data_IF_934253626418
#
_entry.id   IF_934253626418
#
_cell.length_a   1.000
_cell.length_b   1.000
_cell.length_c   1.000
_cell.angle_alpha   90.00
_cell.angle_beta   90.00
_cell.angle_gamma   90.00
#
_symmetry.space_group_name_H-M   'P 1'
#
loop_
_entity.id
_entity.type
_entity.pdbx_description
1 polymer ?
#
# COMPACT_ATOMS: atom_id res chain seq x y z
N UNK A 1 1.38 -25.87 -29.46
CA UNK A 1 2.65 -25.10 -28.72
C UNK A 1 2.57 -25.04 -27.04
N UNK A 2 3.32 -25.74 -26.46
CA UNK A 2 3.24 -25.39 -24.75
C UNK A 2 3.32 -24.27 -24.72
N UNK A 3 2.28 -23.21 -23.95
CA UNK A 3 2.23 -22.15 -23.63
C UNK A 3 3.36 -22.16 -22.77
N UNK A 4 3.87 -22.49 -21.65
CA UNK A 4 5.12 -22.61 -20.99
C UNK A 4 6.32 -22.29 -21.96
N UNK A 5 6.49 -22.79 -22.87
CA UNK A 5 8.12 -22.55 -23.62
C UNK A 5 7.85 -21.66 -24.59
N UNK A 6 6.75 -20.71 -24.77
CA UNK A 6 6.44 -19.34 -24.77
C UNK A 6 6.73 -18.31 -24.11
N UNK A 7 6.12 -18.65 -22.91
CA UNK A 7 6.57 -17.35 -21.96
C UNK A 7 7.65 -17.43 -21.62
N UNK A 8 8.56 -18.97 -21.27
CA UNK A 8 10.07 -18.77 -20.99
C UNK A 8 11.17 -18.40 -22.17
N UNK A 9 10.50 -18.42 -23.79
CA UNK A 9 11.51 -17.73 -24.61
C UNK A 9 10.96 -16.47 -24.24
N UNK A 10 9.81 -15.27 -23.96
CA UNK A 10 9.63 -14.42 -23.70
C UNK A 10 10.73 -13.36 -22.68
N UNK A 11 10.86 -14.11 -21.75
CA UNK A 11 11.58 -13.49 -20.06
C UNK A 11 13.04 -13.53 -20.42
N UNK A 12 13.56 -14.18 -21.28
CA UNK A 12 14.78 -14.30 -21.96
C UNK A 12 14.82 -12.93 -22.53
N UNK A 13 14.22 -12.55 -23.53
CA UNK A 13 14.24 -11.18 -24.45
C UNK A 13 13.91 -10.00 -23.17
N UNK A 14 13.08 -10.30 -22.34
CA UNK A 14 12.84 -8.95 -21.38
C UNK A 14 14.39 -8.62 -20.39
N UNK A 15 14.94 -9.97 -19.90
CA UNK A 15 16.17 -9.44 -18.90
C UNK A 15 17.23 -9.01 -19.61
N UNK A 16 17.43 -9.19 -21.34
CA UNK A 16 18.28 -8.77 -22.39
C UNK A 16 18.13 -7.55 -22.78
N UNK A 17 16.71 -6.61 -22.71
CA UNK A 17 16.47 -5.32 -23.60
C UNK A 17 16.23 -4.33 -22.31
N UNK A 18 16.76 -4.37 -20.70
CA UNK A 18 17.23 -3.78 -20.25
C UNK A 18 17.75 -2.59 -20.36
N UNK A 19 18.59 -2.05 -21.29
CA UNK A 19 19.31 -1.23 -21.85
C UNK A 19 19.33 -0.08 -22.69
N UNK A 20 17.98 0.44 -22.53
CA UNK A 20 17.85 1.48 -24.01
C UNK A 20 16.36 2.12 -23.40
N UNK A 21 16.37 3.33 -22.77
CA UNK A 21 15.65 4.44 -23.42
C UNK A 21 15.58 5.35 -22.40
N UNK A 22 14.96 7.00 -22.96
CA UNK A 22 15.49 8.51 -22.34
C UNK A 22 14.21 8.26 -21.32
N UNK A 23 14.41 9.61 -20.89
CA UNK A 23 13.79 10.32 -19.40
C UNK A 23 12.46 10.34 -19.78
N UNK A 24 11.40 9.86 -18.90
CA UNK A 24 9.90 10.65 -18.45
C UNK A 24 9.95 12.05 -18.35
N UNK A 25 9.09 12.73 -18.58
CA UNK A 25 9.08 13.71 -18.14
C UNK A 25 8.62 14.43 -16.24
N UNK A 26 9.45 15.05 -16.20
CA UNK A 26 9.69 15.84 -14.32
C UNK A 26 8.14 15.80 -13.89
N UNK A 27 6.94 15.98 -14.64
CA UNK A 27 5.90 16.06 -14.50
C UNK A 27 4.92 14.78 -14.23
N UNK A 28 5.51 13.90 -14.34
CA UNK A 28 4.49 12.57 -13.98
C UNK A 28 4.57 12.08 -12.79
N UNK A 29 3.42 12.41 -12.16
CA UNK A 29 3.18 12.63 -10.65
C UNK A 29 3.12 11.04 -10.23
N UNK A 30 3.31 10.25 -11.54
CA UNK A 30 2.53 8.85 -11.04
C UNK A 30 4.25 8.36 -11.10
N UNK A 31 5.32 7.92 -10.84
CA UNK A 31 6.28 6.84 -10.90
C UNK A 31 6.20 5.50 -10.41
N UNK A 32 5.96 5.04 -11.51
CA UNK A 32 5.77 3.70 -11.59
C UNK A 32 7.08 2.78 -11.41
N UNK A 33 7.51 1.76 -10.80
CA UNK A 33 8.92 1.22 -10.85
C UNK A 33 8.91 0.28 -11.84
N UNK A 34 7.53 -0.01 -12.41
CA UNK A 34 7.45 -0.81 -14.09
C UNK A 34 8.13 -0.08 -14.94
N UNK A 35 7.79 1.55 -15.00
CA UNK A 35 8.21 2.07 -16.27
C UNK A 35 9.34 2.52 -16.12
N UNK A 36 10.17 1.97 -15.22
CA UNK A 36 11.76 2.42 -15.00
C UNK A 36 12.53 0.55 -15.58
N UNK A 37 12.06 -0.10 -15.14
CA UNK A 37 12.92 -1.19 -15.28
C UNK A 37 12.43 -1.65 -17.00
N UNK A 38 11.25 -2.49 -17.63
CA UNK A 38 11.20 -2.53 -18.81
C UNK A 38 9.41 -2.18 -19.63
N UNK A 39 9.46 -1.81 -20.34
CA UNK A 39 8.16 -1.34 -20.87
C UNK A 39 7.26 -2.75 -21.78
N UNK A 40 8.36 -3.31 -21.83
CA UNK A 40 7.55 -4.88 -22.00
C UNK A 40 7.25 -5.78 -20.51
N UNK A 41 7.45 -5.45 -19.53
CA UNK A 41 6.62 -6.12 -18.61
C UNK A 41 5.27 -6.06 -18.60
N UNK A 42 4.36 -5.12 -19.36
CA UNK A 42 2.88 -5.53 -19.33
C UNK A 42 2.70 -6.68 -20.98
N UNK A 43 3.50 -6.30 -21.62
CA UNK A 43 3.59 -7.81 -22.30
C UNK A 43 3.84 -9.00 -22.06
N UNK A 44 4.83 -8.87 -20.63
CA UNK A 44 5.17 -10.16 -20.39
C UNK A 44 3.71 -10.86 -19.20
N UNK A 45 3.57 -9.65 -18.43
CA UNK A 45 2.93 -10.15 -17.54
C UNK A 45 1.38 -10.73 -18.29
N UNK A 46 0.85 -9.67 -19.46
CA UNK A 46 -0.10 -10.30 -20.39
C UNK A 46 -0.31 -12.05 -20.56
N UNK A 47 1.18 -12.50 -21.18
CA UNK A 47 1.63 -13.47 -21.54
C UNK A 47 1.26 -14.19 -20.55
N UNK A 48 1.89 -14.47 -19.23
CA UNK A 48 1.66 -14.73 -17.79
C UNK A 48 0.28 -15.01 -17.66
N UNK A 49 -0.83 -14.24 -17.42
CA UNK A 49 -1.85 -14.13 -17.32
C UNK A 49 -2.77 -15.33 -18.54
N UNK A 50 -2.35 -14.81 -19.50
CA UNK A 50 -3.11 -15.81 -20.52
C UNK A 50 -3.11 -16.93 -20.46
N UNK A 51 -1.15 -17.54 -20.27
CA UNK A 51 -0.98 -18.47 -19.90
C UNK A 51 -2.18 -19.66 -18.94
N UNK A 52 -2.35 -18.61 -17.94
CA UNK A 52 -3.31 -18.82 -16.37
C UNK A 52 -2.20 -19.11 -15.40
N UNK A 53 -0.64 -18.65 -15.37
CA UNK A 53 -0.13 -18.87 -14.83
C UNK A 53 -0.56 -18.41 -13.11
N UNK A 54 -0.45 -18.91 -12.05
CA UNK A 54 -0.15 -18.87 -10.87
C UNK A 54 1.01 -18.01 -9.83
N UNK A 55 1.34 -17.64 -9.05
CA UNK A 55 2.22 -16.62 -8.17
C UNK A 55 3.04 -17.24 -7.93
N UNK A 56 3.01 -18.74 -7.73
CA UNK A 56 4.11 -19.44 -7.40
C UNK A 56 4.82 -20.61 -8.68
N UNK A 57 3.96 -20.58 -9.86
CA UNK A 57 4.33 -20.52 -11.02
C UNK A 57 5.12 -19.22 -11.54
N UNK A 58 5.07 -18.41 -11.71
CA UNK A 58 5.74 -17.23 -12.01
C UNK A 58 7.14 -16.73 -11.27
N UNK A 59 6.99 -17.27 -9.63
CA UNK A 59 8.22 -17.57 -8.94
C UNK A 59 9.22 -18.70 -9.16
N UNK A 60 8.50 -19.76 -9.15
CA UNK A 60 9.30 -20.83 -10.15
C UNK A 60 9.63 -20.82 -11.58
N UNK A 61 9.36 -19.84 -12.48
CA UNK A 61 10.19 -19.50 -13.29
C UNK A 61 11.17 -18.03 -13.51
N UNK A 62 10.86 -17.42 -12.71
CA UNK A 62 11.76 -16.35 -12.18
C UNK A 62 12.95 -16.87 -11.60
N UNK A 63 13.17 -18.19 -11.25
CA UNK A 63 14.10 -18.64 -10.35
C UNK A 63 14.97 -19.42 -11.60
N UNK A 64 14.38 -19.92 -12.08
CA UNK A 64 15.04 -20.45 -13.09
C UNK A 64 16.01 -19.62 -13.95
N UNK A 65 16.24 -18.25 -13.92
CA UNK A 65 17.04 -17.51 -14.39
C UNK A 65 18.12 -17.85 -13.70
N UNK A 66 19.54 -18.28 -14.48
CA UNK A 66 20.35 -17.88 -13.82
C UNK A 66 21.05 -16.69 -12.74
N UNK A 67 20.70 -15.18 -13.49
CA UNK A 67 20.64 -14.17 -12.21
C UNK A 67 20.02 -13.82 -11.87
N UNK A 68 18.79 -14.81 -12.08
CA UNK A 68 17.78 -13.93 -10.52
C UNK A 68 18.21 -14.06 -9.25
N UNK A 69 18.48 -12.26 -8.75
CA UNK A 69 18.31 -12.36 -6.97
C UNK A 69 16.97 -12.87 -6.78
N UNK A 70 17.16 -13.02 -5.22
CA UNK A 70 15.74 -13.23 -4.69
C UNK A 70 15.17 -11.89 -4.55
N UNK A 71 15.64 -10.96 -5.04
CA UNK A 71 14.71 -9.13 -4.83
C UNK A 71 14.17 -9.45 -6.21
N UNK A 72 14.91 -10.10 -7.24
CA UNK A 72 14.54 -10.20 -8.41
C UNK A 72 12.82 -10.62 -8.63
N UNK A 73 12.94 -12.19 -8.21
CA UNK A 73 11.77 -12.99 -7.97
C UNK A 73 11.07 -12.22 -7.28
N UNK A 74 10.92 -11.65 -5.95
CA UNK A 74 10.12 -10.65 -5.05
C UNK A 74 9.24 -9.62 -5.64
N UNK A 75 10.39 -8.80 -7.07
CA UNK A 75 9.29 -7.72 -7.41
C UNK A 75 8.73 -8.77 -8.32
N UNK A 76 9.29 -9.31 -8.87
CA UNK A 76 8.36 -9.70 -10.00
C UNK A 76 7.29 -10.86 -9.56
N UNK A 77 7.38 -11.26 -8.91
CA UNK A 77 6.34 -11.73 -8.20
C UNK A 77 5.36 -10.80 -7.58
N UNK A 78 5.24 -9.92 -7.47
CA UNK A 78 4.64 -8.57 -6.63
C UNK A 78 3.72 -8.16 -7.84
N UNK A 79 4.75 -7.85 -8.58
CA UNK A 79 4.71 -6.52 -9.52
C UNK A 79 3.46 -7.62 -10.71
N UNK A 80 3.44 -8.84 -10.69
CA UNK A 80 2.68 -9.76 -11.62
C UNK A 80 1.36 -9.92 -10.36
N UNK A 81 1.06 -9.86 -9.11
CA UNK A 81 -0.41 -9.70 -7.99
C UNK A 81 -0.67 -9.02 -8.08
N UNK A 82 0.41 -7.62 -8.48
CA UNK A 82 -0.79 -5.97 -8.66
C UNK A 82 -1.19 -6.38 -10.26
N UNK A 83 -0.38 -6.21 -11.17
CA UNK A 83 -1.31 -6.74 -12.75
C UNK A 83 -2.61 -7.50 -12.39
N UNK A 84 -2.44 -9.02 -11.90
CA UNK A 84 -3.26 -9.91 -11.77
C UNK A 84 -4.97 -9.02 -10.84
N UNK A 85 -3.95 -8.09 -9.51
CA UNK A 85 -5.14 -6.94 -8.83
C UNK A 85 -5.50 -5.70 -9.52
N UNK A 86 -6.03 -6.00 -10.54
CA UNK A 86 -6.21 -4.78 -11.60
C UNK A 86 -5.77 -3.72 -11.76
N UNK A 87 -3.95 -3.44 -11.47
CA UNK A 87 -3.36 -2.25 -11.43
C UNK A 87 -3.27 -0.97 -10.42
N UNK A 88 -4.31 -1.38 -9.64
CA UNK A 88 -4.53 -0.32 -8.32
C UNK A 88 -4.05 0.40 -7.85
N UNK A 89 -4.35 1.64 -8.10
CA UNK A 89 -3.08 2.99 -7.89
C UNK A 89 -3.70 4.10 -6.84
N UNK A 90 -2.76 3.95 -5.92
CA UNK A 90 -3.62 5.27 -4.91
C UNK A 90 -2.21 5.89 -4.90
N UNK A 91 -2.46 7.38 -5.08
CA UNK A 91 -1.71 8.77 -5.02
C UNK A 91 -1.76 9.11 -3.60
N UNK A 92 -0.93 9.42 -2.46
CA UNK A 92 -1.01 10.10 -1.17
C UNK A 92 0.15 10.95 -1.53
N UNK A 93 -0.40 12.09 -1.32
CA UNK A 93 0.54 13.45 -1.01
C UNK A 93 1.12 13.57 -0.18
N UNK A 94 2.35 14.25 -0.03
CA UNK A 94 3.55 14.16 1.31
C UNK A 94 3.13 14.89 2.40
N UNK A 95 1.93 15.48 2.85
CA UNK A 95 1.61 16.04 3.62
C UNK A 95 0.47 14.73 4.20
N UNK A 96 -0.03 14.02 3.53
CA UNK A 96 -0.76 13.03 4.18
C UNK A 96 -0.46 11.98 4.26
N UNK A 97 1.16 11.60 3.82
CA UNK A 97 1.64 10.47 4.42
C UNK A 97 2.60 11.07 5.78
N UNK A 98 3.01 12.19 5.97
CA UNK A 98 3.39 12.64 7.20
C UNK A 98 2.33 12.65 8.37
N UNK A 99 0.81 12.78 7.98
CA UNK A 99 -0.46 12.46 8.76
C UNK A 99 -0.65 11.23 9.18
N UNK A 100 -0.18 10.31 8.39
CA UNK A 100 -0.63 8.76 8.59
C UNK A 100 0.64 7.95 9.14
N UNK A 101 2.06 8.50 9.09
CA UNK A 101 2.89 8.13 9.38
C UNK A 101 3.33 8.53 11.22
N UNK A 102 2.35 10.02 11.53
CA UNK A 102 2.21 10.23 12.43
C UNK A 102 0.95 9.55 13.41
N UNK A 103 -0.07 9.25 12.99
CA UNK A 103 -1.33 8.78 13.41
C UNK A 103 -1.52 6.94 14.08
N UNK A 104 -1.67 6.74 15.16
CA UNK A 104 -1.21 6.22 16.24
C UNK A 104 -2.38 5.02 16.02
N UNK A 105 -1.85 4.09 15.74
CA UNK A 105 -2.38 2.47 15.56
C UNK A 105 -2.73 1.92 16.56
N UNK A 106 -1.90 1.96 17.91
CA UNK A 106 -2.03 1.12 19.14
C UNK A 106 -3.25 0.64 19.58
N UNK A 107 -4.38 1.53 19.18
CA UNK A 107 -5.87 1.46 19.54
C UNK A 107 -6.47 1.13 18.02
N UNK A 108 -6.44 0.74 17.14
CA UNK A 108 -6.92 0.17 16.01
C UNK A 108 -7.09 -1.06 16.55
N UNK A 109 -8.63 -1.84 16.43
CA UNK A 109 -8.94 -3.48 16.24
C UNK A 109 -8.52 -3.98 15.14
N UNK A 110 -8.19 -5.49 15.07
CA UNK A 110 -8.03 -6.14 14.40
C UNK A 110 -9.39 -5.80 12.74
N UNK A 111 -10.57 -5.57 13.14
CA UNK A 111 -11.07 -6.44 11.99
C UNK A 111 -11.75 -4.44 11.72
N UNK A 112 -10.66 -3.38 11.59
CA UNK A 112 -10.89 -2.39 11.20
C UNK A 112 -9.66 -2.16 9.99
N UNK A 113 -8.82 -2.98 9.93
CA UNK A 113 -7.94 -3.03 9.12
C UNK A 113 -8.72 -3.56 8.02
N UNK A 114 -9.16 -3.35 6.66
CA UNK A 114 -9.48 -3.85 5.19
C UNK A 114 -8.71 -3.54 4.69
N UNK A 115 -8.32 -4.32 3.31
CA UNK A 115 -7.30 -3.72 2.89
C UNK A 115 -8.21 -3.82 1.22
N UNK A 116 -8.25 -2.45 0.72
CA UNK A 116 -9.02 -1.82 -0.52
C UNK A 116 -9.32 -3.13 -1.93
N UNK A 117 -7.70 -3.68 -1.95
CA UNK A 117 -8.07 -5.14 -2.82
C UNK A 117 -6.61 -5.85 -2.38
N UNK A 118 -6.41 -6.76 -2.79
CA UNK A 118 -5.36 -8.17 -2.66
C UNK A 118 -4.10 -7.61 -2.75
N UNK A 119 -4.24 -6.56 -4.03
CA UNK A 119 -2.81 -6.22 -4.43
C UNK A 119 -3.22 -4.92 -4.93
N UNK A 120 -2.22 -3.73 -4.45
CA UNK A 120 -2.41 -2.54 -5.13
C UNK A 120 -0.40 -1.44 -4.82
N UNK A 121 -0.66 -0.40 -5.43
CA UNK A 121 0.90 -0.09 -5.75
C UNK A 121 -0.39 1.96 -5.13
N UNK A 122 0.82 1.74 -3.74
CA UNK A 122 1.16 3.11 -3.41
C UNK A 122 1.79 4.13 -3.54
N UNK A 123 1.53 5.23 -4.99
CA UNK A 123 2.48 6.13 -5.23
C UNK A 123 2.61 7.57 -4.18
N UNK A 124 3.78 7.47 -3.79
CA UNK A 124 4.37 8.29 -2.17
C UNK A 124 5.49 9.50 -2.73
N UNK A 125 4.59 10.09 -3.93
CA UNK A 125 5.76 11.60 -4.20
C UNK A 125 5.86 12.39 -3.11
N UNK A 126 7.15 13.13 -3.54
CA UNK A 126 8.19 13.43 -2.56
C UNK A 126 8.34 13.11 -0.87
N UNK A 127 7.99 11.87 -0.87
CA UNK A 127 8.10 10.85 0.49
C UNK A 127 9.51 11.34 1.05
N UNK A 128 9.02 11.77 2.66
CA UNK A 128 10.31 12.63 3.23
C UNK A 128 11.27 11.72 3.83
N UNK A 129 11.21 10.03 3.99
CA UNK A 129 11.74 8.86 4.12
C UNK A 129 12.58 8.24 2.89
N UNK A 130 13.55 8.25 3.24
CA UNK A 130 14.73 7.08 2.23
C UNK A 130 14.78 5.66 2.64
N UNK A 131 14.89 4.89 1.94
CA UNK A 131 15.90 3.18 1.83
C UNK A 131 17.22 3.49 1.62
N UNK A 132 17.67 2.31 2.19
CA UNK A 132 19.51 2.52 1.57
C UNK A 132 19.49 0.91 1.14
N UNK A 133 20.36 1.42 0.26
CA UNK A 133 21.44 0.44 -1.00
C UNK A 133 22.51 0.36 -0.50
N UNK A 134 23.43 -1.12 -0.39
CA UNK A 134 24.93 -0.83 0.30
C UNK A 134 25.81 -0.42 -1.17
N UNK A 135 25.25 -0.40 -2.58
CA UNK A 135 26.16 -0.04 -3.38
C UNK A 135 25.53 1.56 -4.12
N UNK A 136 24.68 1.99 -3.52
CA UNK A 136 23.97 3.34 -4.19
C UNK A 136 23.76 4.17 -3.33
N UNK A 137 23.62 3.52 -1.80
CA UNK A 137 23.30 4.56 -0.75
C UNK A 137 22.03 4.97 -0.45
N UNK A 138 21.80 6.24 -0.19
CA UNK A 138 20.54 6.16 0.11
C UNK A 138 19.29 7.07 -0.78
N UNK A 139 18.35 6.79 -0.96
CA UNK A 139 17.38 6.56 -1.82
C UNK A 139 16.01 7.01 -1.40
N UNK A 140 15.31 8.10 -1.88
CA UNK A 140 13.87 8.58 -1.64
C UNK A 140 12.85 7.78 -1.93
N UNK A 141 12.25 7.40 -0.84
CA UNK A 141 10.91 6.19 -1.38
C UNK A 141 9.88 7.15 -2.35
N UNK A 142 10.12 6.37 -3.79
CA UNK A 142 9.11 6.51 -4.88
C UNK A 142 7.58 6.14 -4.10
N UNK A 143 7.48 5.01 -3.62
CA UNK A 143 6.64 3.82 -3.89
C UNK A 143 6.48 2.76 -3.37
N UNK A 144 5.45 2.48 -3.19
CA UNK A 144 5.25 0.59 -2.36
C UNK A 144 4.34 -0.07 -2.82
N UNK A 145 4.31 -1.42 -3.67
CA UNK A 145 3.63 -2.37 -3.69
C UNK A 145 3.05 -3.11 -2.29
N UNK A 146 1.81 -3.10 -2.21
CA UNK A 146 1.35 -3.81 -1.06
C UNK A 146 0.61 -5.10 -1.48
N UNK A 147 0.37 -5.99 -1.21
CA UNK A 147 0.00 -7.49 -1.29
C UNK A 147 -0.18 -7.97 -0.08
N UNK A 148 -1.55 -8.89 0.10
CA UNK A 148 -1.95 -9.64 1.36
C UNK A 148 -1.95 -11.04 0.77
N UNK A 149 -1.59 -11.90 1.38
CA UNK A 149 -1.63 -12.75 1.00
C UNK A 149 -2.44 -13.83 1.81
N UNK A 150 -3.47 -14.46 1.11
CA UNK A 150 -4.21 -15.65 2.23
C UNK A 150 -2.95 -16.79 3.00
N UNK A 151 -3.48 -17.42 4.08
CA UNK A 151 -2.44 -18.25 4.30
C UNK A 151 -2.11 -19.74 3.28
N UNK A 152 -3.06 -20.07 2.39
CA UNK A 152 -3.21 -20.90 1.86
C UNK A 152 -2.32 -20.68 0.14
N UNK A 153 -1.81 -19.48 0.31
CA UNK A 153 -0.55 -18.62 -0.65
C UNK A 153 0.60 -18.61 -0.02
N UNK A 154 0.76 -19.35 1.12
CA UNK A 154 2.29 -19.67 1.92
C UNK A 154 2.49 -20.85 1.53
N UNK A 155 4.13 -21.21 0.55
CA UNK A 155 4.13 -22.53 1.09
C UNK A 155 4.30 -23.39 1.98
N UNK A 156 4.81 -22.80 3.42
CA UNK A 156 4.82 -23.24 4.98
C UNK A 156 3.56 -23.52 5.47
N UNK A 157 2.42 -23.46 5.06
CA UNK A 157 1.24 -23.23 6.17
C UNK A 157 1.20 -23.64 7.17
N UNK A 158 1.43 -24.88 7.33
CA UNK A 158 1.86 -25.65 9.06
C UNK A 158 2.45 -25.12 9.81
N UNK A 159 2.94 -24.20 10.12
CA UNK A 159 3.28 -23.47 11.21
C UNK A 159 3.40 -21.79 10.85
N UNK A 160 2.62 -21.46 9.94
CA UNK A 160 1.72 -19.95 9.76
C UNK A 160 0.60 -19.86 10.21
N UNK A 161 0.58 -19.67 11.44
CA UNK A 161 -1.20 -19.03 11.44
C UNK A 161 -2.38 -18.47 10.65
N UNK A 162 -3.67 -19.36 11.06
CA UNK A 162 -4.60 -18.81 9.83
C UNK A 162 -5.18 -17.01 9.31
N UNK A 163 -3.98 -16.46 9.57
CA UNK A 163 -4.02 -14.91 9.38
C UNK A 163 -3.29 -14.38 8.04
N UNK A 164 -4.27 -13.83 7.70
CA UNK A 164 -3.20 -13.04 6.27
C UNK A 164 -1.79 -12.44 6.55
N UNK A 165 -1.31 -12.39 5.48
CA UNK A 165 0.08 -11.92 5.53
C UNK A 165 0.02 -10.65 4.47
N UNK A 166 0.76 -9.29 4.95
CA UNK A 166 0.79 -8.18 4.43
C UNK A 166 2.21 -8.56 4.24
N UNK A 167 2.63 -8.45 2.55
CA UNK A 167 3.38 -8.55 2.21
C UNK A 167 3.71 -6.79 1.52
N UNK A 168 5.01 -6.32 1.69
CA UNK A 168 5.22 -5.15 0.84
C UNK A 168 6.58 -4.81 0.45
N UNK A 169 6.65 -4.38 -0.89
CA UNK A 169 8.16 -4.01 -1.67
C UNK A 169 8.10 -2.73 -1.37
N UNK A 170 8.85 -1.80 -1.13
CA UNK A 170 8.88 -0.43 -0.80
C UNK A 170 10.54 0.13 -1.58
N UNK A 171 9.93 0.80 -2.79
CA UNK A 171 11.09 1.56 -3.79
C UNK A 171 11.27 2.69 -3.86
N UNK A 172 13.02 2.80 -3.88
CA UNK A 172 13.21 3.72 -3.87
C UNK A 172 13.95 4.11 -4.84
N UNK A 173 13.87 5.81 -5.18
CA UNK A 173 13.96 6.34 -6.39
C UNK A 173 15.44 6.08 -6.81
N UNK A 174 16.14 6.19 -7.91
CA UNK A 174 18.01 6.72 -8.13
C UNK A 174 18.53 7.97 -8.00
N UNK A 175 19.35 7.53 -7.42
CA UNK A 175 20.33 8.80 -6.62
C UNK A 175 21.07 9.29 -7.61
N UNK A 176 22.11 10.27 -7.24
CA UNK A 176 23.66 10.54 -8.11
C UNK A 176 24.84 9.79 -8.58
N UNK A 177 25.10 8.45 -7.49
CA UNK A 177 25.18 7.28 -7.32
C UNK A 177 24.64 5.97 -8.40
N UNK A 178 23.47 6.11 -8.97
CA UNK A 178 22.65 5.47 -9.69
C UNK A 178 23.54 5.10 -10.81
N UNK A 179 23.64 4.10 -11.54
CA UNK A 179 24.91 3.94 -12.43
C UNK A 179 23.77 3.93 -13.90
N UNK A 180 22.16 3.78 -13.66
CA UNK A 180 20.84 4.23 -14.85
C UNK A 180 19.86 4.85 -13.91
N UNK A 181 18.99 5.25 -15.01
CA UNK A 181 17.40 5.20 -14.61
C UNK A 181 16.83 4.56 -14.14
N UNK A 182 16.77 3.70 -12.98
CA UNK A 182 15.89 2.51 -12.85
C UNK A 182 17.00 1.83 -11.53
N UNK A 183 18.29 1.72 -11.62
CA UNK A 183 19.33 1.37 -10.46
C UNK A 183 18.93 1.87 -8.82
N UNK A 184 17.73 1.14 -8.54
CA UNK A 184 17.00 1.79 -7.32
C UNK A 184 16.76 1.09 -6.26
N UNK A 185 16.98 1.39 -5.37
CA UNK A 185 16.99 0.39 -4.12
C UNK A 185 15.79 -0.25 -3.55
N UNK A 186 15.64 -1.47 -3.10
CA UNK A 186 14.54 -2.11 -2.61
C UNK A 186 14.62 -2.58 -1.41
N UNK A 187 13.49 -2.49 -0.53
CA UNK A 187 13.39 -3.22 0.58
C UNK A 187 12.11 -3.77 0.59
N UNK A 188 12.02 -5.26 1.09
CA UNK A 188 10.70 -5.82 1.44
C UNK A 188 10.55 -6.16 2.85
N UNK A 189 9.22 -6.56 3.36
CA UNK A 189 8.74 -6.87 4.12
C UNK A 189 7.12 -7.51 4.56
N UNK A 190 7.01 -9.12 5.08
CA UNK A 190 6.45 -9.72 5.07
C UNK A 190 6.48 -9.72 6.74
N UNK A 191 5.02 -9.66 6.92
CA UNK A 191 4.01 -9.38 8.34
C UNK A 191 2.80 -9.99 8.22
N UNK A 192 2.77 -10.90 9.59
CA UNK A 192 1.74 -11.67 9.92
C UNK A 192 0.85 -10.80 10.49
N UNK A 193 -1.01 -10.21 10.25
CA UNK A 193 -1.15 -8.80 10.55
C UNK A 193 -1.93 -9.23 11.99
N UNK A 194 -2.80 -10.59 11.85
CA UNK A 194 -2.92 -11.80 12.76
C UNK A 194 -2.08 -11.51 14.18
N UNK A 195 -0.60 -11.73 13.88
CA UNK A 195 -0.27 -12.25 14.75
C UNK A 195 0.31 -11.17 16.02
N UNK A 196 -0.37 -9.68 15.21
CA UNK A 196 -0.26 -8.10 15.95
C UNK A 196 -1.09 -7.92 16.44
N UNK A 197 -2.06 -8.55 16.69
CA UNK A 197 -3.08 -8.57 17.45
C UNK A 197 -3.38 -9.67 18.65
N UNK A 198 -1.81 -10.71 18.78
CA UNK A 198 -1.96 -11.69 19.49
C UNK A 198 -1.59 -11.55 20.65
N UNK A 199 -1.65 -12.42 22.38
CA UNK A 199 -1.65 -12.23 23.58
C UNK A 199 -0.03 -11.11 23.46
N UNK A 200 1.28 -12.02 22.62
CA UNK A 200 2.21 -11.32 22.31
C UNK A 200 2.82 -10.08 22.15
N UNK A 201 2.26 -9.07 21.73
CA UNK A 201 2.18 -8.02 21.09
C UNK A 201 1.03 -6.93 21.56
N UNK A 202 -0.64 -7.30 21.34
CA UNK A 202 -1.51 -6.65 22.01
C UNK A 202 -1.76 -5.37 21.23
N UNK A 203 -0.85 -4.97 20.34
CA UNK A 203 -1.57 -4.25 19.03
C UNK A 203 -0.40 -4.27 18.21
N UNK A 204 -0.66 -3.69 16.64
CA UNK A 204 0.14 -3.41 15.32
C UNK A 204 1.33 -2.28 15.61
N UNK A 205 1.36 -1.44 16.51
CA UNK A 205 2.75 -0.35 16.81
C UNK A 205 3.91 -1.32 17.59
N UNK A 206 3.19 -2.15 18.34
CA UNK A 206 4.16 -2.79 19.21
C UNK A 206 4.93 -4.26 18.26
N UNK A 207 3.75 -4.86 17.61
CA UNK A 207 4.71 -5.20 16.61
C UNK A 207 5.01 -5.44 15.18
N UNK A 208 5.15 -3.61 14.96
CA UNK A 208 5.86 -2.88 13.99
C UNK A 208 7.19 -2.44 14.50
N UNK A 209 7.35 -2.66 15.90
CA UNK A 209 8.51 -2.27 16.63
C UNK A 209 9.30 -2.92 16.34
N UNK A 210 8.49 -4.10 17.38
CA UNK A 210 9.38 -5.66 17.26
C UNK A 210 10.30 -6.10 16.12
N UNK A 211 9.40 -6.16 14.62
CA UNK A 211 9.71 -6.89 13.71
C UNK A 211 10.58 -5.87 12.77
N UNK A 212 10.47 -4.71 12.78
CA UNK A 212 11.25 -3.77 12.36
C UNK A 212 12.36 -3.54 13.12
N UNK A 213 12.97 -4.26 14.03
CA UNK A 213 13.81 -3.76 15.48
C UNK A 213 15.32 -4.45 15.02
N UNK A 214 16.13 -4.11 15.81
CA UNK A 214 17.20 -5.02 15.88
C UNK A 214 17.52 -6.34 15.94
N UNK A 215 16.64 -6.93 16.36
CA UNK A 215 15.93 -8.71 16.77
C UNK A 215 15.40 -9.05 15.67
N UNK A 216 14.52 -8.54 14.67
CA UNK A 216 13.99 -8.86 13.65
C UNK A 216 14.31 -10.22 13.20
N UNK A 217 13.88 -11.13 13.27
CA UNK A 217 13.89 -12.71 12.35
C UNK A 217 14.10 -11.85 10.64
N UNK A 218 14.96 -12.72 10.39
CA UNK A 218 15.09 -12.49 8.86
C UNK A 218 13.61 -12.82 7.70
N UNK A 219 13.18 -11.88 7.59
CA UNK A 219 11.97 -11.95 7.02
C UNK A 219 11.94 -13.52 5.28
N UNK A 220 11.04 -14.11 6.04
CA UNK A 220 11.19 -15.25 5.03
C UNK A 220 10.59 -14.86 3.62
N UNK A 221 10.88 -15.41 2.60
CA UNK A 221 10.64 -14.47 0.84
C UNK A 221 9.22 -14.64 0.59
N UNK A 222 8.52 -13.60 -0.07
CA UNK A 222 7.47 -13.59 -0.93
C UNK A 222 6.70 -14.73 -1.14
N UNK A 223 7.73 -16.03 -1.26
CA UNK A 223 6.64 -17.13 -2.12
C UNK A 223 7.29 -18.27 -1.30
N UNK A 224 7.69 -18.35 0.02
CA UNK A 224 7.69 -19.45 0.90
C UNK A 224 8.97 -20.10 0.46
N UNK A 225 9.83 -20.29 0.31
CA UNK A 225 10.46 -20.68 -0.82
C UNK A 225 11.53 -21.05 0.48
N UNK A 226 12.34 -22.18 0.88
CA UNK A 226 13.50 -21.69 1.70
C UNK A 226 14.02 -21.30 1.45
N UNK A 227 14.77 -19.65 2.20
CA UNK A 227 16.05 -19.31 1.61
C UNK A 227 17.19 -20.26 1.63
N UNK A 228 18.18 -20.40 1.13
CA UNK A 228 19.42 -20.46 1.26
C UNK A 228 20.13 -19.24 1.89
N UNK A 229 19.90 -19.14 3.06
CA UNK A 229 20.09 -18.52 3.89
C UNK A 229 22.01 -18.83 3.92
N UNK A 230 22.70 -18.81 3.20
CA UNK A 230 23.98 -18.37 3.38
C UNK A 230 24.45 -16.74 2.84
N UNK A 231 24.69 -16.00 4.03
CA UNK A 231 24.89 -14.12 3.93
C UNK A 231 23.90 -13.89 4.82
N UNK A 232 24.55 -13.30 5.92
CA UNK A 232 24.11 -12.39 7.34
C UNK A 232 22.70 -11.73 6.84
N UNK A 233 21.94 -11.37 8.19
CA UNK A 233 21.12 -10.10 8.35
C UNK A 233 22.27 -8.81 7.42
N UNK A 234 21.25 -8.62 6.50
CA UNK A 234 21.84 -7.33 5.82
C UNK A 234 22.66 -6.96 6.86
N UNK A 235 23.65 -5.84 6.99
CA UNK A 235 24.22 -5.01 7.67
C UNK A 235 23.00 -3.41 7.99
N UNK A 236 22.89 -3.37 6.59
CA UNK A 236 21.77 -2.01 6.85
C UNK A 236 20.14 -1.95 7.14
N UNK A 237 20.12 -3.46 7.35
CA UNK A 237 18.57 -3.51 7.98
C UNK A 237 18.42 -3.10 9.13
N UNK A 238 20.24 -2.75 10.25
CA UNK A 238 20.04 -2.54 11.45
C UNK A 238 20.38 -0.97 11.45
N UNK A 239 20.64 -0.19 10.07
CA UNK A 239 20.79 1.15 10.24
C UNK A 239 18.64 1.84 11.13
N UNK A 240 19.34 2.75 12.05
CA UNK A 240 18.22 3.33 12.09
C UNK A 240 17.02 3.74 11.66
N UNK A 241 17.74 4.96 10.66
CA UNK A 241 17.11 5.95 9.42
C UNK A 241 16.23 5.07 9.05
N UNK A 242 17.02 3.53 8.32
CA UNK A 242 16.40 2.77 7.44
C UNK A 242 15.13 1.91 8.07
N UNK A 243 15.39 1.52 9.42
CA UNK A 243 14.08 0.73 10.06
C UNK A 243 12.98 2.02 10.12
N UNK A 244 13.21 3.24 10.40
CA UNK A 244 12.25 4.49 10.62
C UNK A 244 11.44 4.56 9.17
N UNK A 245 12.02 4.81 8.33
CA UNK A 245 11.57 4.92 7.11
C UNK A 245 10.39 3.40 6.85
N UNK A 246 11.37 2.35 7.03
CA UNK A 246 10.30 1.15 6.57
C UNK A 246 8.96 1.17 7.51
N UNK A 247 8.93 1.14 8.63
CA UNK A 247 8.32 1.52 9.99
C UNK A 247 6.69 2.94 9.48
N UNK A 248 7.51 3.96 8.85
CA UNK A 248 6.84 5.11 8.46
C UNK A 248 5.99 4.76 7.88
N UNK A 249 6.44 3.54 6.14
CA UNK A 249 5.90 3.29 5.23
C UNK A 249 4.77 2.28 5.72
N UNK A 250 5.02 1.89 6.37
CA UNK A 250 4.12 0.34 7.25
C UNK A 250 3.03 1.29 8.11
N UNK A 251 3.17 2.40 8.54
CA UNK A 251 1.85 3.11 9.37
C UNK A 251 1.46 4.15 7.58
N UNK A 252 1.62 4.20 7.06
CA UNK A 252 1.16 4.99 5.68
C UNK A 252 0.17 3.80 5.22
N UNK A 253 0.57 2.88 4.91
CA UNK A 253 -0.21 1.57 4.56
C UNK A 253 -1.71 0.95 5.13
N UNK A 254 -1.26 0.98 6.48
CA UNK A 254 -2.06 0.58 7.22
C UNK A 254 -3.10 1.55 7.67
N UNK A 255 -2.84 3.04 7.93
CA UNK A 255 -3.78 3.99 7.36
C UNK A 255 -4.55 4.10 6.50
N UNK A 256 -4.00 4.45 5.44
CA UNK A 256 -4.10 3.96 4.03
C UNK A 256 -5.48 3.45 3.81
N UNK A 257 -5.00 2.05 4.33
CA UNK A 257 -6.09 0.94 4.35
C UNK A 257 -7.62 1.39 4.78
N UNK A 258 -7.22 1.66 5.85
CA UNK A 258 -8.78 1.90 7.04
C UNK A 258 -9.35 3.61 6.68
N UNK A 259 -8.36 4.69 6.53
CA UNK A 259 -8.35 5.82 5.80
C UNK A 259 -9.90 5.29 4.51
N UNK A 260 -9.48 4.52 3.56
CA UNK A 260 -10.08 4.37 2.21
C UNK A 260 -11.35 3.95 2.26
N UNK A 261 -11.25 2.99 3.64
CA UNK A 261 -12.72 1.87 4.27
C UNK A 261 -13.57 3.49 4.80
N UNK A 262 -13.35 4.29 4.71
CA UNK A 262 -13.78 5.40 6.76
C UNK A 262 -14.78 6.12 5.32
N UNK A 263 -15.93 6.37 5.91
CA UNK A 263 -17.05 7.29 5.12
C UNK A 263 -16.50 8.92 5.05
N UNK A 264 -15.33 9.41 5.28
CA UNK A 264 -14.76 10.65 5.42
C UNK A 264 -13.81 10.35 4.49
N UNK A 265 -13.64 9.27 3.66
CA UNK A 265 -12.49 9.21 2.68
C UNK A 265 -12.21 10.23 1.61
N UNK A 266 -11.70 11.21 0.98
CA UNK A 266 -11.56 11.93 0.17
C UNK A 266 -10.59 11.58 -0.88
N UNK A 267 -11.67 10.82 -1.89
CA UNK A 267 -10.74 9.83 -2.66
C UNK A 267 -11.39 10.94 -4.12
N UNK A 268 -10.00 10.75 -4.96
CA UNK A 268 -10.45 12.07 -6.47
C UNK A 268 -9.76 10.83 -7.43
N UNK A 269 -10.41 10.88 -8.43
CA UNK A 269 -9.97 9.81 -9.88
C UNK A 269 -8.83 11.39 -10.58
N UNK A 270 -7.76 10.67 -10.39
CA UNK A 270 -6.73 11.40 -11.77
C UNK A 270 -7.66 11.90 -13.10
N UNK A 271 -7.45 13.38 -13.46
CA UNK A 271 -8.32 13.63 -14.66
C UNK A 271 -7.82 13.20 -16.04
N UNK A 272 -6.74 12.36 -15.81
CA UNK A 272 -5.83 11.71 -17.22
C UNK A 272 -6.30 10.74 -17.35
N UNK A 273 -6.44 9.65 -16.22
CA UNK A 273 -7.09 8.19 -16.34
C UNK A 273 -8.59 7.93 -16.13
N UNK A 274 -9.67 9.43 -15.76
CA UNK A 274 -10.66 9.26 -15.79
C UNK A 274 -11.83 8.82 -16.88
N UNK A 275 -11.25 8.99 -18.13
CA UNK A 275 -11.66 8.15 -19.27
C UNK A 275 -12.21 6.70 -19.10
N UNK A 276 -10.76 6.53 -18.72
CA UNK A 276 -10.26 4.71 -18.64
C UNK A 276 -11.12 4.49 -17.18
N UNK A 277 -10.78 4.83 -16.15
CA UNK A 277 -11.58 4.57 -15.30
C UNK A 277 -13.23 4.49 -14.89
N UNK A 278 -13.82 5.25 -15.41
CA UNK A 278 -15.44 5.43 -16.13
C UNK A 278 -15.60 4.16 -16.90
N UNK A 279 -14.94 3.99 -17.90
CA UNK A 279 -15.40 2.90 -18.58
C UNK A 279 -14.63 1.38 -17.84
N UNK A 280 -14.13 1.31 -17.31
CA UNK A 280 -13.51 0.25 -15.95
C UNK A 280 -14.88 0.04 -15.15
N UNK A 281 -15.34 1.05 -14.40
CA UNK A 281 -16.57 1.30 -13.52
C UNK A 281 -17.76 0.95 -14.25
N UNK A 282 -18.03 1.23 -15.43
CA UNK A 282 -19.10 0.80 -16.05
C UNK A 282 -19.09 -0.68 -16.49
N UNK A 283 -18.17 -1.14 -16.19
CA UNK A 283 -17.85 -3.14 -16.80
C UNK A 283 -18.10 -3.52 -15.28
N UNK A 284 -17.70 -3.11 -14.40
CA UNK A 284 -17.86 -3.88 -12.94
C UNK A 284 -19.22 -3.77 -12.50
N UNK A 285 -20.68 -2.38 -13.16
CA UNK A 285 -21.57 -2.08 -12.99
C UNK A 285 -22.30 -3.24 -13.25
N UNK A 286 -21.72 -3.45 -14.52
CA UNK A 286 -22.59 -4.48 -15.65
C UNK A 286 -22.19 -5.86 -14.85
N UNK A 287 -21.14 -6.42 -14.50
CA UNK A 287 -20.90 -7.83 -14.00
C UNK A 287 -21.76 -7.54 -12.68
N UNK A 288 -21.63 -6.57 -11.65
CA UNK A 288 -22.85 -6.87 -10.63
C UNK A 288 -24.07 -6.70 -10.98
N UNK A 289 -24.62 -6.09 -11.69
CA UNK A 289 -26.06 -6.04 -12.41
C UNK A 289 -26.62 -7.46 -12.81
N UNK A 290 -25.19 -7.89 -13.98
CA UNK A 290 -25.62 -9.20 -14.43
C UNK A 290 -25.45 -10.52 -13.20
N UNK A 291 -24.65 -10.48 -12.16
CA UNK A 291 -25.05 -10.93 -11.07
C UNK A 291 -26.42 -10.67 -10.26
N UNK A 292 -26.98 -9.98 -10.04
CA UNK A 292 -28.29 -9.62 -9.67
C UNK A 292 -29.79 -10.04 -10.41
N UNK A 293 -29.05 -9.95 -11.69
CA UNK A 293 -30.69 -10.07 -12.72
C UNK A 293 -31.44 -11.51 -12.48
N UNK A 294 -30.77 -12.72 -11.33
CA UNK A 294 -31.71 -13.71 -11.78
C UNK A 294 -32.07 -14.67 -12.76
N UNK A 295 -30.87 -14.50 -13.77
CA UNK A 295 -30.99 -15.02 -15.05
C UNK A 295 -30.22 -16.30 -14.91
N UNK A 296 -30.71 -17.52 -15.93
CA UNK A 296 -30.07 -18.65 -15.53
C UNK A 296 -28.48 -18.63 -15.53
N UNK A 297 -27.45 -19.36 -14.84
CA UNK A 297 -26.53 -19.76 -14.22
C UNK A 297 -25.76 -19.87 -15.67
N UNK A 298 -25.95 -20.24 -16.74
CA UNK A 298 -24.90 -20.38 -18.11
C UNK A 298 -25.05 -19.07 -18.41
N UNK A 299 -25.98 -18.45 -18.75
CA UNK A 299 -25.81 -17.16 -19.47
C UNK A 299 -25.27 -15.79 -18.39
N UNK A 300 -25.74 -16.26 -17.08
CA UNK A 300 -24.45 -15.45 -16.33
C UNK A 300 -23.16 -15.31 -16.61
N UNK A 301 -22.65 -16.79 -15.83
CA UNK A 301 -21.66 -16.78 -16.23
C UNK A 301 -20.61 -16.28 -17.49
N UNK A 302 -21.18 -16.83 -18.45
CA UNK A 302 -20.62 -16.11 -19.73
C UNK A 302 -20.30 -14.67 -19.82
N UNK A 303 -21.72 -14.63 -19.43
CA UNK A 303 -21.45 -13.00 -19.48
C UNK A 303 -20.81 -12.09 -18.77
N UNK A 304 -20.22 -12.55 -17.68
CA UNK A 304 -19.48 -12.50 -16.29
C UNK A 304 -18.41 -12.30 -17.07
N UNK A 305 -17.92 -14.02 -17.84
CA UNK A 305 -16.65 -14.63 -18.17
C UNK A 305 -16.31 -13.03 -19.45
N UNK A 306 -17.31 -12.87 -20.39
CA UNK A 306 -16.98 -12.00 -21.60
C UNK A 306 -16.52 -10.54 -20.88
N UNK A 307 -17.31 -9.79 -19.74
CA UNK A 307 -17.10 -8.88 -18.80
C UNK A 307 -15.48 -8.66 -18.53
N UNK A 308 -15.40 -9.57 -17.78
CA UNK A 308 -14.48 -9.97 -17.10
C UNK A 308 -13.18 -9.80 -17.70
N UNK A 309 -13.44 -10.74 -18.87
CA UNK A 309 -12.07 -10.69 -20.09
C UNK A 309 -12.02 -8.98 -20.73
N UNK A 310 -12.96 -8.40 -21.03
CA UNK A 310 -12.96 -6.47 -21.29
C UNK A 310 -12.13 -6.04 -20.19
N UNK A 311 -12.78 -6.43 -18.97
CA UNK A 311 -11.64 -5.77 -18.38
C UNK A 311 -10.58 -6.16 -17.83
N UNK A 312 -10.29 -7.16 -17.94
CA UNK A 312 -8.87 -7.32 -18.02
C UNK A 312 -7.88 -6.75 -19.19
N UNK A 313 -8.52 -6.61 -20.36
CA UNK A 313 -8.11 -6.00 -21.19
C UNK A 313 -7.65 -4.55 -21.52
N UNK A 314 -8.12 -3.98 -20.29
CA UNK A 314 -7.75 -2.49 -20.02
C UNK A 314 -5.72 -2.64 -19.65
N UNK A 315 -5.53 -2.01 -20.38
CA UNK A 315 -3.88 -1.44 -20.01
C UNK A 315 -3.19 -0.54 -19.36
N UNK A 316 -4.39 0.27 -18.93
CA UNK A 316 -4.23 1.62 -17.59
C UNK A 316 -4.69 1.30 -16.40
N UNK A 317 -3.52 1.43 -15.72
CA UNK A 317 -3.73 1.47 -14.37
C UNK A 317 -4.89 2.93 -13.39
N UNK A 318 -5.25 1.75 -12.39
CA UNK A 318 -6.39 3.10 -12.19
C UNK A 318 -6.01 3.64 -10.67
N UNK A 319 -5.50 4.82 -11.52
CA UNK A 319 -5.16 5.93 -10.41
C UNK A 319 -6.52 6.72 -10.12
N UNK A 320 -6.00 6.95 -8.44
CA UNK A 320 -6.62 7.22 -7.65
C UNK A 320 -5.79 8.28 -6.74
N UNK A 321 -6.12 9.35 -6.81
CA UNK A 321 -5.80 10.37 -5.52
C UNK A 321 -6.49 10.20 -4.25
N UNK A 322 -5.64 9.73 -2.87
CA UNK A 322 -6.34 10.19 -1.89
C UNK A 322 -5.56 11.29 -0.91
N UNK A 323 -6.83 12.43 -0.48
CA UNK A 323 -6.22 13.36 0.43
C UNK A 323 -5.92 14.64 -0.76
N UNK A 324 -5.71 14.69 -2.33
CA UNK A 324 -5.40 15.68 -3.07
C UNK A 324 -5.63 16.77 -2.85
N UNK A 325 -6.31 17.56 -2.11
CA UNK A 325 -6.75 19.10 -1.16
C UNK A 325 -6.45 19.46 -0.01
N UNK A 326 -5.46 17.80 0.70
CA UNK A 326 -5.22 18.45 2.05
C UNK A 326 -3.92 18.97 1.45
N UNK A 327 -4.60 20.81 1.58
CA UNK A 327 -3.87 21.91 2.12
C UNK A 327 -2.63 21.69 2.78
N UNK A 328 -1.61 22.37 2.32
CA UNK A 328 -0.39 22.58 3.46
C UNK A 328 -0.61 23.53 4.30
N UNK A 329 -1.56 23.55 4.62
CA UNK A 329 -1.73 24.26 6.14
C UNK A 329 -1.32 24.32 7.33
N UNK A 330 0.04 24.29 7.88
CA UNK A 330 -0.14 24.78 8.80
C UNK A 330 -0.82 25.77 8.86
N UNK A 331 -1.54 26.01 10.23
CA UNK A 331 -2.77 27.18 10.15
C UNK A 331 -1.42 28.14 10.53
N UNK A 332 -1.35 29.31 9.32
CA UNK A 332 -0.68 30.39 9.96
C UNK A 332 -1.35 31.24 10.66
N UNK A 333 -0.36 31.09 12.03
CA UNK A 333 -1.04 32.04 13.14
C UNK A 333 -0.89 33.25 12.60
N UNK A 334 -2.37 33.44 12.95
CA UNK A 334 -2.47 34.80 12.85
C UNK A 334 -1.32 35.83 13.58
N UNK A 335 -0.65 36.62 13.24
CA UNK A 335 0.87 37.13 13.47
C UNK A 335 0.05 38.84 13.84
N UNK A 336 -1.09 38.53 14.52
CA UNK A 336 -1.92 39.43 15.07
C UNK A 336 -2.73 39.41 16.53
N UNK A 337 -2.66 38.33 17.07
CA UNK A 337 -3.93 38.26 18.20
C UNK A 337 -2.55 38.46 19.29
N UNK A 338 -2.33 39.19 19.73
CA UNK A 338 -1.53 39.77 20.79
C UNK A 338 -3.02 39.14 22.37
N UNK A 339 -3.20 38.62 22.51
CA UNK A 339 -3.83 38.24 23.41
C UNK A 339 -3.04 38.46 24.71
N UNK A 340 -2.83 39.75 25.09
CA UNK A 340 -2.55 40.10 26.69
C UNK A 340 -3.11 39.47 27.65
N UNK A 341 -2.74 38.61 28.48
CA UNK A 341 -2.87 38.42 29.99
C UNK A 341 -3.21 36.75 30.25
N UNK A 342 -3.01 35.82 29.41
CA UNK A 342 -2.89 34.64 29.95
C UNK A 342 -1.63 33.49 30.06
N UNK A 343 -1.08 33.03 30.84
CA UNK A 343 -0.24 32.67 30.54
C UNK A 343 0.26 31.34 29.57
N UNK A 344 1.26 31.61 28.31
CA UNK A 344 0.78 30.84 27.44
C UNK A 344 1.04 29.22 27.73
N UNK A 345 -0.26 28.77 27.37
CA UNK A 345 -0.97 27.75 26.88
C UNK A 345 0.02 26.38 26.09
N UNK A 346 0.88 25.91 26.79
CA UNK A 346 2.08 24.54 26.03
C UNK A 346 1.26 24.55 25.06
N UNK A 347 1.54 24.58 24.14
CA UNK A 347 0.24 24.68 22.72
C UNK A 347 1.68 22.89 22.39
N UNK A 348 1.04 21.70 22.29
CA UNK A 348 1.38 20.75 21.92
C UNK A 348 0.77 19.98 20.72
N UNK A 349 1.64 19.72 19.66
CA UNK A 349 0.54 18.57 18.61
C UNK A 349 -0.20 17.28 19.52
N UNK A 350 -0.92 17.35 19.12
CA UNK A 350 -2.15 16.22 19.62
C UNK A 350 -1.88 15.20 17.74
N UNK A 351 -1.32 14.03 18.39
CA UNK A 351 -0.78 12.79 17.30
C UNK A 351 -2.30 12.73 16.40
N UNK A 352 -2.47 12.11 15.43
CA UNK A 352 -3.48 11.83 14.75
C UNK A 352 -3.91 10.38 14.86
N UNK A 353 -5.17 10.17 15.45
CA UNK A 353 -5.72 8.83 15.76
C UNK A 353 -7.40 8.02 15.44
N UNK A 354 -7.39 7.08 15.51
CA UNK A 354 -8.69 6.45 15.20
C UNK A 354 -9.55 6.47 15.83
N UNK A 355 -10.90 6.98 15.83
CA UNK A 355 -12.10 6.64 17.08
C UNK A 355 -13.10 5.97 16.12
N UNK A 356 -13.17 4.67 16.55
CA UNK A 356 -14.19 3.75 16.68
C UNK A 356 -15.61 4.04 16.91
N UNK A 357 -16.57 4.81 16.99
CA UNK A 357 -18.14 5.71 17.22
C UNK A 357 -18.79 4.38 16.78
N UNK A 358 -19.87 3.96 17.99
CA UNK A 358 -20.75 2.89 17.77
C UNK A 358 -21.87 3.74 17.19
N UNK A 359 -22.53 3.22 15.85
CA UNK A 359 -23.55 3.60 14.99
C UNK A 359 -24.90 2.81 15.89
N UNK A 360 -26.15 3.24 15.50
CA UNK A 360 -27.55 3.15 15.95
C UNK A 360 -27.68 1.55 14.96
N UNK A 361 -26.78 0.09 15.24
CA UNK A 361 -27.09 -1.16 15.28
C UNK A 361 -25.55 -1.71 15.44
N UNK A 362 -25.07 -1.35 16.68
CA UNK A 362 -23.93 -1.86 17.28
C UNK A 362 -22.39 -1.71 16.48
N UNK A 363 -22.47 -1.53 14.70
CA UNK A 363 -21.65 -1.37 13.89
C UNK A 363 -20.74 -0.17 14.27
N UNK A 364 -19.69 -0.48 14.69
CA UNK A 364 -18.59 0.42 14.17
C UNK A 364 -17.81 0.50 13.44
N UNK A 365 -17.50 2.46 13.40
CA UNK A 365 -16.99 2.84 12.41
C UNK A 365 -16.03 3.68 12.42
N UNK A 366 -14.54 3.65 11.62
CA UNK A 366 -13.67 4.34 11.45
C UNK A 366 -13.56 5.45 11.57
N UNK A 367 -13.80 6.73 12.27
CA UNK A 367 -13.34 7.47 11.88
C UNK A 367 -12.17 8.37 12.57
N UNK A 368 -11.53 9.41 11.55
CA UNK A 368 -10.16 9.59 11.46
C UNK A 368 -9.99 10.80 11.91
N UNK A 369 -9.07 11.42 13.02
CA UNK A 369 -8.60 12.54 13.64
C UNK A 369 -7.63 12.84 13.25
N UNK A 370 -7.71 13.79 12.72
CA UNK A 370 -6.39 14.36 11.82
C UNK A 370 -5.49 15.05 13.56
N UNK A 371 -4.06 15.01 12.99
CA UNK A 371 -3.23 15.52 13.76
C UNK A 371 -3.76 17.08 13.97
N UNK A 372 -3.44 17.37 14.74
CA UNK A 372 -4.12 19.15 15.27
C UNK A 372 -3.25 19.86 16.89
N UNK A 373 -2.66 21.13 16.99
CA UNK A 373 -2.33 21.84 17.93
C UNK A 373 -3.31 21.82 18.39
N UNK A 374 -3.45 21.60 20.06
CA UNK A 374 -4.17 21.71 20.92
C UNK A 374 -3.68 23.32 21.37
N UNK A 375 -5.20 23.84 21.20
CA UNK A 375 -5.53 25.33 21.64
C UNK A 375 -5.17 26.56 20.41
N UNK A 376 -5.61 25.95 19.31
CA UNK A 376 -5.62 26.23 17.56
C UNK A 376 -5.89 26.17 16.89
N UNK A 377 -7.17 25.08 17.41
CA UNK A 377 -7.95 24.68 16.22
C UNK A 377 -9.49 24.14 17.41
N UNK A 378 -10.69 24.59 17.23
CA UNK A 378 -11.95 23.72 17.79
C UNK A 378 -12.05 22.72 16.68
N UNK A 379 -11.90 21.64 16.86
CA UNK A 379 -11.59 20.08 16.20
C UNK A 379 -13.02 20.21 15.01
N UNK A 380 -12.99 20.30 14.09
CA UNK A 380 -13.74 20.41 13.05
C UNK A 380 -14.84 20.02 13.06
N UNK A 381 -16.33 20.20 13.58
CA UNK A 381 -17.52 19.87 13.16
C UNK A 381 -18.41 18.71 12.41
N UNK A 382 -17.24 17.70 12.78
CA UNK A 382 -18.31 16.45 12.60
C UNK A 382 -18.62 15.72 13.75
N UNK A 383 -18.17 16.60 15.07
CA UNK A 383 -18.68 16.03 16.47
C UNK A 383 -19.84 16.27 16.67
N UNK A 384 -20.87 15.21 16.41
CA UNK A 384 -22.04 15.94 17.00
C UNK A 384 -21.98 16.36 18.53
N UNK A 385 -22.70 17.92 18.20
CA UNK A 385 -22.43 18.47 19.56
C UNK A 385 -23.05 17.95 20.93
N UNK A 386 -21.83 18.53 21.57
CA UNK A 386 -21.39 17.93 23.04
C UNK A 386 -23.37 17.85 23.53
N UNK A 387 -23.99 17.31 23.41
CA UNK A 387 -25.10 17.60 24.12
C UNK A 387 -24.71 17.63 25.85
N UNK A 388 -25.13 18.61 25.90
CA UNK A 388 -24.83 19.05 27.67
C UNK A 388 -26.39 17.97 27.93
N UNK A 389 -25.31 17.27 28.80
CA UNK A 389 -26.17 16.23 29.81
C UNK A 389 -26.85 17.28 30.88
N UNK A 390 -27.98 17.62 30.53
CA UNK A 390 -28.85 18.37 31.64
C UNK A 390 -28.70 17.27 33.28
N UNK A 391 -27.54 17.69 34.17
CA UNK A 391 -28.12 17.12 35.26
C UNK A 391 -29.58 17.13 35.48
N UNK A 392 -30.38 16.39 35.50
CA UNK A 392 -31.63 16.47 35.83
C UNK A 392 -30.89 17.12 37.08
N UNK A 393 -31.61 18.04 37.91
CA UNK A 393 -32.02 18.14 39.56
C UNK A 393 -33.07 17.20 39.72
N UNK A 394 -32.43 16.31 40.75
CA UNK A 394 -33.73 15.60 41.50
C UNK A 394 -34.27 16.66 42.45
N UNK A 395 -35.37 16.92 42.25
CA UNK A 395 -35.89 17.90 43.38
C UNK A 395 -36.01 16.83 44.57
N UNK A 396 -35.64 17.40 45.58
CA UNK A 396 -35.92 16.93 47.46
C UNK A 396 -36.55 17.78 47.60
#
# INVERSE_FOLDING_TARGET
MDGRALALGSIAVVAALSSRRGSPNSDDVVLHFDEYWDPNLDVFFGKMREAGLDLQQVATVAQQYPQATLTTVVLVVTQYAYWLGDQQVFIIGRKLQEMFANTDLSKVPEWAIKFPYPAYYLALPDCPWSIFDPHTGWHQVGGVYVRVMEPAELPDVEERGEYPVLSMVVWGMANEKSKFKGDDAVAFVHLDIGEAFSPVYGNIEEYFTEKTGKRGRPMTSAAGLPMRAKEGVDPWRTQPKHREAVRNVLRVIINSAIYMGSEGARRETDPRFAKENRARQKIVDQIGELQRSGAKGRRIRRGTEKLEKKKRNFSGANVVWIGKHEKEGRPKLQPGAAVRSRKPMRRHWVRGHWRFAARKHGERKPVWIRPFQRGTYDPDVTTPPKRKYKLDGGDQ
#
